data_IF_567405009857
#
_entry.id   IF_567405009857
#
_cell.length_a   1.000
_cell.length_b   1.000
_cell.length_c   1.000
_cell.angle_alpha   90.00
_cell.angle_beta   90.00
_cell.angle_gamma   90.00
#
_symmetry.space_group_name_H-M   'P 1'
#
loop_
_entity.id
_entity.type
_entity.pdbx_description
1 polymer ?
#
# COMPACT_ATOMS: atom_id res chain seq x y z
N UNK A 1 2.74 -1.44 -1.45
CA UNK A 1 3.70 -0.56 -0.54
C UNK A 1 4.28 -0.35 0.20
N UNK A 2 5.68 0.17 0.81
CA UNK A 2 6.04 0.11 1.66
C UNK A 2 6.04 1.54 2.83
N UNK A 3 6.41 1.13 3.82
CA UNK A 3 5.77 2.65 4.88
C UNK A 3 7.78 2.97 5.47
N UNK A 4 8.40 2.33 5.39
CA UNK A 4 9.67 2.62 5.26
C UNK A 4 10.58 1.59 3.94
N UNK A 5 11.81 1.83 4.29
CA UNK A 5 12.85 1.23 3.17
C UNK A 5 13.04 -0.59 4.02
N UNK A 6 12.84 -1.38 3.14
CA UNK A 6 12.46 -2.83 3.51
C UNK A 6 13.43 -3.58 2.58
N UNK A 7 15.18 -3.41 2.92
CA UNK A 7 16.18 -3.91 2.23
C UNK A 7 16.46 -5.29 1.61
N UNK A 8 15.40 -6.02 2.98
CA UNK A 8 15.36 -7.81 2.62
C UNK A 8 14.32 -8.30 1.46
N UNK A 9 13.74 -7.02 1.09
CA UNK A 9 12.51 -7.57 -0.12
C UNK A 9 13.66 -7.62 -1.72
N UNK A 10 14.57 -6.82 -1.24
CA UNK A 10 15.29 -6.29 -2.87
C UNK A 10 15.63 -7.74 -3.63
N UNK A 11 15.83 -7.61 -4.78
CA UNK A 11 15.95 -8.83 -5.35
C UNK A 11 14.89 -9.84 -5.52
N UNK A 12 14.47 -10.22 -4.32
CA UNK A 12 12.89 -11.00 -4.10
C UNK A 12 11.59 -10.65 -4.53
N UNK A 13 11.60 -9.42 -4.61
CA UNK A 13 10.15 -8.91 -5.31
C UNK A 13 10.43 -7.87 -6.42
N UNK A 14 9.61 -7.87 -7.97
CA UNK A 14 9.82 -7.03 -8.76
C UNK A 14 8.80 -5.53 -8.31
N UNK A 15 9.93 -4.61 -7.82
CA UNK A 15 8.86 -3.07 -7.69
C UNK A 15 8.57 -2.37 -9.45
N UNK A 16 7.51 -2.02 -9.30
CA UNK A 16 6.81 -1.50 -10.87
C UNK A 16 5.99 -0.18 -10.49
N UNK A 17 6.30 0.43 -9.21
CA UNK A 17 5.77 1.92 -9.10
C UNK A 17 6.20 2.35 -8.23
N UNK A 18 5.87 3.37 -7.74
CA UNK A 18 5.88 4.57 -6.49
C UNK A 18 4.92 5.03 -6.00
N UNK A 19 4.37 5.49 -4.94
CA UNK A 19 3.89 6.49 -4.63
C UNK A 19 3.73 7.49 -4.58
N UNK A 20 4.07 9.03 -5.63
CA UNK A 20 4.33 9.93 -5.83
C UNK A 20 3.66 11.10 -5.43
N UNK A 21 2.45 10.71 -4.81
CA UNK A 21 1.69 11.57 -4.05
C UNK A 21 0.34 11.13 -2.97
N UNK A 22 -0.10 11.61 -1.97
CA UNK A 22 -1.15 10.87 -0.93
C UNK A 22 0.16 10.18 -0.20
N UNK A 23 1.11 10.05 0.64
CA UNK A 23 1.83 9.09 1.43
C UNK A 23 1.01 9.43 2.71
N UNK A 24 0.97 10.54 3.08
CA UNK A 24 -0.17 10.56 4.23
C UNK A 24 -1.51 9.73 4.56
N UNK A 25 -2.21 9.55 3.15
CA UNK A 25 -3.08 8.86 3.36
C UNK A 25 -2.69 7.62 3.79
N UNK A 26 -1.97 6.93 2.81
CA UNK A 26 -1.29 5.80 2.68
C UNK A 26 -1.17 5.37 4.35
N UNK A 27 -0.30 6.17 5.03
CA UNK A 27 -0.45 6.31 6.67
C UNK A 27 -1.18 6.25 7.18
N UNK A 28 -2.77 7.03 6.81
CA UNK A 28 -3.80 6.73 7.75
C UNK A 28 -4.98 6.17 7.31
N UNK A 29 -4.58 4.92 6.33
CA UNK A 29 -4.48 3.77 5.85
C UNK A 29 -5.07 3.00 7.62
N UNK A 30 -6.42 1.80 7.90
CA UNK A 30 -6.18 1.50 9.30
C UNK A 30 -5.60 -0.04 9.47
N UNK A 31 -4.13 0.33 10.53
CA UNK A 31 -3.85 -0.69 10.43
C UNK A 31 -4.53 -2.11 11.75
N UNK A 32 -4.38 -3.49 10.89
CA UNK A 32 -5.16 -4.50 10.84
C UNK A 32 -4.02 -5.65 10.95
N UNK A 33 -4.01 -6.41 11.97
CA UNK A 33 -3.91 -7.91 12.00
C UNK A 33 -4.77 -9.23 11.62
N UNK A 34 -4.07 -9.49 10.96
CA UNK A 34 -5.32 -10.47 9.83
C UNK A 34 -5.37 -11.68 10.82
N UNK A 35 -4.52 -12.10 11.50
CA UNK A 35 -4.97 -13.16 12.15
C UNK A 35 -5.96 -12.88 13.50
N UNK A 36 -5.74 -11.12 14.00
CA UNK A 36 -6.92 -11.35 15.07
C UNK A 36 -8.34 -10.87 14.34
N UNK A 37 -7.91 -9.47 13.70
CA UNK A 37 -8.97 -8.69 13.36
C UNK A 37 -9.57 -8.85 12.02
N UNK A 38 -11.07 -9.59 12.47
CA UNK A 38 -12.29 -9.92 11.85
C UNK A 38 -13.09 -8.82 10.82
N UNK A 39 -13.01 -7.38 11.25
CA UNK A 39 -13.48 -6.51 10.34
C UNK A 39 -13.07 -6.24 9.06
N UNK A 40 -13.99 -5.79 8.08
CA UNK A 40 -12.92 -5.58 7.14
C UNK A 40 -12.15 -4.53 7.20
N UNK A 41 -10.89 -4.44 5.89
CA UNK A 41 -9.99 -3.59 5.57
C UNK A 41 -10.89 -2.28 4.88
N UNK A 42 -9.85 -1.47 4.62
CA UNK A 42 -10.50 -0.10 4.17
C UNK A 42 -10.64 -0.57 2.19
N UNK A 43 -11.57 -0.37 1.91
CA UNK A 43 -11.55 -0.76 0.64
C UNK A 43 -11.50 0.40 -0.33
N UNK A 44 -10.73 -0.24 -1.90
CA UNK A 44 -10.31 0.51 -3.27
C UNK A 44 -12.13 0.67 -3.59
N UNK A 45 -12.06 1.86 -3.56
CA UNK A 45 -13.82 2.24 -4.56
C UNK A 45 -13.51 2.64 -6.25
N UNK A 46 -12.63 2.90 -6.25
CA UNK A 46 -11.74 3.29 -7.79
C UNK A 46 -10.56 3.40 -8.19
N UNK A 47 -10.43 3.32 -9.27
CA UNK A 47 -8.87 3.83 -9.79
C UNK A 47 -9.17 4.39 -10.91
N UNK A 48 -8.28 5.20 -11.38
CA UNK A 48 -8.42 6.01 -12.43
C UNK A 48 -6.86 5.93 -13.16
N UNK A 49 -7.29 5.64 -14.18
CA UNK A 49 -6.17 5.33 -15.46
C UNK A 49 -5.69 6.79 -16.25
N UNK A 50 -4.31 7.60 -16.10
CA UNK A 50 -4.32 8.86 -16.53
C UNK A 50 -3.27 8.22 -17.73
N UNK A 51 -3.57 8.06 -18.92
CA UNK A 51 -2.63 8.04 -20.17
C UNK A 51 -2.24 9.61 -20.30
N UNK A 52 -1.13 9.49 -20.87
CA UNK A 52 0.06 10.53 -21.31
C UNK A 52 0.61 10.13 -22.60
#
# INVERSE_FOLDING_TARGET
MTYAPTPHLDNNHSVFGKVSEGMDIVKAIRERDPGTDRSPGDAIKTITILEE
#
